data_IF_374041822716
#
_entry.id   IF_374041822716
#
_cell.length_a   1.000
_cell.length_b   1.000
_cell.length_c   1.000
_cell.angle_alpha   90.00
_cell.angle_beta   90.00
_cell.angle_gamma   90.00
#
_symmetry.space_group_name_H-M   'P 1'
#
loop_
_entity.id
_entity.type
_entity.pdbx_description
1 polymer ?
#
# COMPACT_ATOMS: atom_id res chain seq x y z
N UNK A 1 47.39 -75.63 -47.14
CA UNK A 1 47.04 -73.87 -46.65
C UNK A 1 46.23 -72.95 -46.51
N UNK A 2 45.20 -73.69 -45.94
CA UNK A 2 43.42 -73.44 -45.40
C UNK A 2 43.47 -72.49 -44.10
N UNK A 3 43.69 -73.70 -43.11
CA UNK A 3 43.84 -72.31 -41.48
C UNK A 3 44.76 -71.77 -41.18
N UNK A 4 45.90 -71.41 -41.99
CA UNK A 4 46.64 -70.21 -41.35
C UNK A 4 45.84 -69.23 -41.53
N UNK A 5 45.54 -68.99 -42.70
CA UNK A 5 44.50 -67.55 -43.37
C UNK A 5 42.80 -67.37 -42.37
N UNK A 6 42.72 -68.33 -42.37
CA UNK A 6 41.56 -68.64 -41.47
C UNK A 6 41.43 -68.01 -39.59
N UNK A 7 42.54 -68.43 -39.08
CA UNK A 7 42.99 -67.92 -37.95
C UNK A 7 43.46 -66.59 -38.26
N UNK A 8 44.06 -66.10 -38.93
CA UNK A 8 44.39 -64.30 -39.19
C UNK A 8 43.54 -63.67 -39.16
N UNK A 9 42.34 -64.65 -40.30
CA UNK A 9 41.28 -63.39 -40.19
C UNK A 9 40.61 -63.28 -38.67
N UNK A 10 40.28 -64.28 -38.09
CA UNK A 10 39.53 -64.63 -36.80
C UNK A 10 40.27 -63.60 -35.74
N UNK A 11 41.57 -63.17 -35.85
CA UNK A 11 42.38 -62.64 -34.90
C UNK A 11 42.33 -61.17 -35.44
N UNK A 12 42.05 -60.68 -36.81
CA UNK A 12 41.95 -59.28 -37.31
C UNK A 12 40.67 -58.60 -37.06
N UNK A 13 39.43 -59.70 -37.08
CA UNK A 13 38.01 -59.70 -36.24
C UNK A 13 37.85 -59.42 -34.84
N UNK A 14 38.69 -59.93 -33.96
CA UNK A 14 38.65 -59.70 -32.29
C UNK A 14 39.19 -59.05 -32.13
N UNK A 15 40.26 -58.43 -32.89
CA UNK A 15 41.10 -56.90 -32.68
C UNK A 15 39.89 -55.86 -33.07
N UNK A 16 39.47 -55.80 -34.43
CA UNK A 16 38.75 -54.64 -34.84
C UNK A 16 37.45 -54.55 -33.95
N UNK A 17 36.51 -55.44 -33.59
CA UNK A 17 35.78 -55.28 -32.76
C UNK A 17 36.18 -54.95 -31.42
N UNK A 18 37.26 -55.39 -30.62
CA UNK A 18 37.41 -54.62 -29.61
C UNK A 18 38.07 -53.63 -29.45
N UNK A 19 38.40 -52.68 -31.21
CA UNK A 19 38.60 -51.21 -30.94
C UNK A 19 37.31 -50.87 -31.16
N UNK A 20 36.42 -51.13 -32.56
CA UNK A 20 34.85 -50.97 -32.12
C UNK A 20 34.12 -50.39 -31.24
N UNK A 21 34.35 -51.23 -30.27
CA UNK A 21 33.77 -51.52 -28.57
C UNK A 21 34.58 -50.21 -27.63
N UNK A 22 35.70 -50.06 -27.70
CA UNK A 22 36.15 -49.44 -27.11
C UNK A 22 35.82 -47.84 -27.39
N UNK A 23 36.01 -47.39 -28.45
CA UNK A 23 35.19 -45.93 -29.32
C UNK A 23 33.87 -45.89 -28.97
N UNK A 24 33.21 -47.28 -29.33
CA UNK A 24 32.19 -46.91 -28.77
C UNK A 24 31.18 -46.22 -27.11
N UNK A 25 32.42 -46.94 -26.52
CA UNK A 25 32.13 -46.46 -25.07
C UNK A 25 32.91 -45.35 -24.57
N UNK A 26 34.21 -44.63 -25.57
CA UNK A 26 34.16 -43.47 -25.37
C UNK A 26 33.63 -42.73 -25.89
N UNK A 27 32.60 -42.33 -26.97
CA UNK A 27 31.83 -41.84 -27.58
C UNK A 27 30.55 -41.75 -26.44
N UNK A 28 30.05 -43.20 -25.97
CA UNK A 28 29.44 -43.09 -25.00
C UNK A 28 29.49 -42.02 -23.73
N UNK A 29 30.74 -42.27 -23.27
CA UNK A 29 31.29 -41.60 -21.90
C UNK A 29 31.52 -39.92 -22.62
N UNK A 30 31.84 -39.38 -23.38
CA UNK A 30 31.90 -38.01 -23.86
C UNK A 30 30.41 -37.61 -23.95
N UNK A 31 29.52 -38.42 -25.06
CA UNK A 31 28.37 -37.92 -24.96
C UNK A 31 27.33 -37.53 -23.50
N UNK A 32 27.42 -38.31 -22.64
CA UNK A 32 27.09 -38.62 -21.25
C UNK A 32 27.72 -37.29 -19.64
N UNK A 33 29.40 -37.10 -20.84
CA UNK A 33 29.65 -35.85 -19.93
C UNK A 33 29.15 -34.56 -20.57
N UNK A 34 28.55 -34.56 -21.83
CA UNK A 34 28.37 -33.02 -22.01
C UNK A 34 27.02 -32.98 -21.81
N UNK A 35 25.94 -34.09 -21.21
CA UNK A 35 24.63 -34.17 -20.75
C UNK A 35 24.86 -33.35 -19.29
N UNK A 36 25.69 -34.05 -18.69
CA UNK A 36 25.73 -33.25 -17.15
C UNK A 36 25.63 -31.38 -16.62
N UNK A 37 26.31 -31.09 -17.89
CA UNK A 37 26.06 -29.40 -17.46
C UNK A 37 24.39 -29.00 -17.69
N UNK A 38 23.92 -29.82 -18.11
CA UNK A 38 21.97 -29.66 -18.62
C UNK A 38 21.37 -30.41 -17.43
N UNK A 39 22.10 -30.91 -16.50
CA UNK A 39 21.21 -32.01 -15.64
C UNK A 39 19.91 -31.42 -15.25
N UNK A 40 18.64 -32.23 -15.54
CA UNK A 40 17.23 -31.94 -15.07
C UNK A 40 16.73 -31.54 -13.65
N UNK A 41 17.78 -31.90 -12.44
CA UNK A 41 17.43 -31.56 -11.63
C UNK A 41 18.03 -29.63 -10.89
N UNK A 42 18.97 -29.60 -11.50
CA UNK A 42 19.50 -28.15 -11.63
C UNK A 42 18.88 -26.99 -12.54
N UNK A 43 17.87 -27.78 -13.46
CA UNK A 43 16.80 -26.63 -14.63
C UNK A 43 15.94 -26.57 -13.04
N UNK A 44 15.15 -27.87 -12.70
CA UNK A 44 14.18 -27.70 -11.77
C UNK A 44 14.71 -26.75 -11.12
N UNK A 45 15.64 -26.53 -9.96
CA UNK A 45 15.85 -25.87 -8.73
C UNK A 45 15.67 -24.33 -9.62
N UNK A 46 16.47 -23.96 -10.83
CA UNK A 46 16.43 -22.33 -11.32
C UNK A 46 14.69 -22.38 -11.34
N UNK A 47 14.29 -23.26 -12.10
CA UNK A 47 12.89 -22.83 -12.43
C UNK A 47 12.42 -22.03 -10.91
N UNK A 48 12.30 -23.43 -9.84
CA UNK A 48 11.30 -22.98 -8.89
C UNK A 48 12.22 -21.65 -8.11
N UNK A 49 13.49 -21.31 -8.06
CA UNK A 49 13.69 -19.64 -8.20
C UNK A 49 12.76 -18.86 -8.90
N UNK A 50 13.22 -19.13 -10.38
CA UNK A 50 12.50 -17.78 -11.28
C UNK A 50 10.80 -17.76 -10.55
N UNK A 51 10.20 -18.94 -10.33
CA UNK A 51 8.81 -18.60 -10.10
C UNK A 51 8.59 -17.96 -8.66
N UNK A 52 9.82 -18.87 -7.41
CA UNK A 52 9.37 -17.58 -6.62
C UNK A 52 9.99 -15.62 -6.38
N UNK A 53 10.68 -15.66 -7.42
CA UNK A 53 10.68 -14.52 -7.67
C UNK A 53 9.69 -13.69 -8.19
N UNK A 54 9.43 -14.39 -9.26
CA UNK A 54 8.27 -13.68 -10.20
C UNK A 54 7.00 -13.55 -8.94
N UNK A 55 6.41 -14.34 -8.26
CA UNK A 55 5.47 -14.06 -7.12
C UNK A 55 5.94 -13.14 -6.24
N UNK A 56 7.38 -12.60 -6.03
CA UNK A 56 7.49 -11.97 -4.92
C UNK A 56 7.74 -10.50 -5.44
N UNK A 57 7.72 -10.08 -6.73
CA UNK A 57 7.89 -9.07 -7.47
C UNK A 57 6.70 -8.67 -7.85
N UNK A 58 5.68 -9.78 -8.13
CA UNK A 58 4.19 -9.88 -8.90
C UNK A 58 3.28 -9.24 -7.26
N UNK A 59 3.91 -9.63 -6.16
CA UNK A 59 3.20 -9.27 -4.64
C UNK A 59 3.71 -7.62 -4.39
N UNK A 60 4.99 -7.26 -4.45
CA UNK A 60 5.57 -5.86 -4.68
C UNK A 60 4.56 -5.15 -5.04
N UNK A 61 4.39 -5.74 -6.36
CA UNK A 61 3.69 -4.50 -7.71
C UNK A 61 2.24 -4.77 -7.40
N UNK A 62 1.84 -5.59 -6.94
CA UNK A 62 -0.13 -5.29 -6.64
C UNK A 62 -0.10 -5.02 -5.59
N UNK A 63 0.40 -4.60 -4.61
CA UNK A 63 0.81 -3.71 -3.18
C UNK A 63 0.30 -2.25 -3.99
N UNK A 64 -1.04 -2.47 -3.02
CA UNK A 64 -1.76 -1.48 -2.80
C UNK A 64 -1.69 -0.51 -1.52
N UNK A 65 -1.47 0.68 -1.50
CA UNK A 65 -1.44 1.50 -0.39
C UNK A 65 -3.00 1.45 0.20
N UNK A 66 -3.16 1.81 1.70
CA UNK A 66 -4.59 2.15 2.05
C UNK A 66 -5.00 3.43 1.07
N UNK A 67 -5.13 4.18 0.33
CA UNK A 67 -5.07 5.31 0.09
C UNK A 67 -4.22 5.67 -1.29
N UNK A 68 -5.10 5.05 -2.08
CA UNK A 68 -4.21 4.82 -4.00
C UNK A 68 -4.43 6.31 -4.79
N UNK A 69 -5.90 6.68 -4.06
CA UNK A 69 -6.02 8.00 -4.41
C UNK A 69 -6.64 8.62 -4.08
N UNK A 70 -5.69 9.89 -4.04
CA UNK A 70 -6.18 10.99 -2.29
C UNK A 70 -6.45 12.35 -3.22
N UNK A 71 -7.42 12.55 -2.92
CA UNK A 71 -7.77 13.67 -4.12
C UNK A 71 -6.81 15.27 -2.99
N UNK A 72 -6.31 15.57 -3.85
CA UNK A 72 -5.24 16.63 -3.30
C UNK A 72 -5.37 18.06 -4.03
N UNK A 73 -5.15 18.69 -3.61
CA UNK A 73 -5.72 20.82 -4.15
C UNK A 73 -4.73 20.97 -5.13
N UNK A 74 -5.53 21.50 -5.79
CA UNK A 74 -5.22 21.18 -7.04
C UNK A 74 -4.08 22.24 -7.46
N UNK A 75 -3.22 21.96 -8.41
CA UNK A 75 -1.44 22.58 -8.79
C UNK A 75 -1.83 24.16 -8.41
N UNK A 76 -2.76 24.75 -9.30
CA UNK A 76 -3.20 26.06 -9.33
C UNK A 76 -3.06 26.94 -7.94
N UNK A 77 -3.83 26.25 -7.28
CA UNK A 77 -4.02 26.58 -5.92
C UNK A 77 -3.47 26.61 -4.60
N UNK A 78 -2.60 25.03 -5.25
CA UNK A 78 -1.26 25.04 -4.12
C UNK A 78 -0.10 26.02 -4.57
N UNK A 79 0.06 26.48 -5.61
CA UNK A 79 1.33 27.38 -6.05
C UNK A 79 1.01 28.92 -5.53
N UNK A 80 -0.49 29.22 -5.42
CA UNK A 80 -0.95 30.77 -5.12
C UNK A 80 -0.78 30.61 -3.27
N UNK A 81 -0.57 29.77 -3.09
CA UNK A 81 -1.26 30.09 -1.44
C UNK A 81 -0.15 28.90 -0.74
N UNK A 82 0.87 28.65 -1.20
CA UNK A 82 1.86 28.28 -0.70
C UNK A 82 2.88 29.26 0.40
N UNK A 83 3.07 28.80 1.71
CA UNK A 83 4.48 29.98 2.07
C UNK A 83 5.61 29.25 1.70
N UNK A 84 6.67 30.28 1.68
CA UNK A 84 8.09 30.18 0.86
C UNK A 84 8.87 28.61 1.70
N UNK A 85 8.42 28.58 2.79
CA UNK A 85 9.14 27.65 3.59
C UNK A 85 8.64 26.54 3.06
N UNK A 86 7.93 25.83 2.90
CA UNK A 86 7.05 24.60 1.79
C UNK A 86 7.34 24.19 0.81
N UNK A 87 7.94 25.33 -0.12
CA UNK A 87 8.31 25.35 -1.46
C UNK A 87 9.71 25.13 -1.39
N UNK A 88 10.64 25.73 -0.40
CA UNK A 88 11.95 25.37 -0.84
C UNK A 88 12.39 23.91 -0.47
N UNK A 89 11.72 23.24 0.84
CA UNK A 89 12.00 21.89 1.44
C UNK A 89 12.01 20.83 0.21
N UNK A 90 12.92 20.33 -0.15
CA UNK A 90 12.97 19.47 -1.09
C UNK A 90 12.73 17.90 -0.40
N UNK A 91 11.92 17.51 -0.56
CA UNK A 91 11.43 16.18 0.05
C UNK A 91 11.59 14.69 -0.50
N UNK A 92 12.22 14.77 -2.18
CA UNK A 92 12.12 13.83 -2.78
C UNK A 92 13.30 14.06 -3.87
N UNK A 93 13.96 13.20 -4.83
CA UNK A 93 14.98 13.10 -5.63
C UNK A 93 13.43 13.48 -7.13
N UNK A 94 12.54 12.50 -7.26
CA UNK A 94 11.70 12.35 -8.34
C UNK A 94 10.39 13.86 -7.94
N UNK A 95 10.78 15.04 -8.72
CA UNK A 95 10.06 15.91 -9.02
C UNK A 95 8.28 15.32 -8.66
N UNK A 96 8.07 14.83 -9.33
CA UNK A 96 6.40 14.07 -9.49
C UNK A 96 6.18 13.89 -7.68
N UNK A 97 6.47 12.72 -7.44
CA UNK A 97 6.59 11.80 -5.89
C UNK A 97 7.37 13.83 -5.17
N UNK A 98 8.18 14.41 -5.31
CA UNK A 98 8.87 15.72 -4.47
C UNK A 98 7.12 16.63 -4.03
N UNK A 99 6.82 16.78 -5.60
CA UNK A 99 5.44 17.80 -5.56
C UNK A 99 4.01 16.97 -5.07
N UNK A 100 3.58 15.80 -4.87
CA UNK A 100 3.03 15.15 -4.22
C UNK A 100 3.08 15.33 -2.71
N UNK A 101 4.35 14.99 -1.84
CA UNK A 101 4.39 15.02 -0.76
C UNK A 101 4.56 16.88 -0.23
N UNK A 102 5.14 17.63 -1.08
CA UNK A 102 4.85 18.92 -0.13
C UNK A 102 3.05 19.44 -0.58
N UNK A 103 2.50 19.06 -1.68
CA UNK A 103 0.71 18.99 -1.21
C UNK A 103 0.43 18.61 -0.57
N UNK A 104 0.81 17.41 0.25
CA UNK A 104 0.10 16.46 1.38
C UNK A 104 0.58 17.18 2.41
N UNK A 105 1.65 18.13 2.62
CA UNK A 105 2.20 18.34 3.68
C UNK A 105 1.70 19.75 3.55
N UNK A 106 1.48 20.83 2.75
CA UNK A 106 0.69 22.13 2.56
C UNK A 106 -0.80 21.45 3.59
N UNK A 107 -1.32 21.05 3.12
CA UNK A 107 -2.66 20.20 3.60
C UNK A 107 -2.57 20.19 4.87
N UNK A 108 -1.61 19.43 5.49
CA UNK A 108 -1.84 18.40 6.87
C UNK A 108 -1.34 19.90 7.69
N UNK A 109 -0.55 20.87 7.02
CA UNK A 109 -0.19 22.54 8.03
C UNK A 109 -1.58 23.49 7.41
N UNK A 110 -2.76 23.61 6.66
CA UNK A 110 -3.91 24.28 6.28
C UNK A 110 -4.60 24.25 8.45
N UNK A 111 -3.96 24.94 8.95
CA UNK A 111 -4.71 25.47 10.68
C UNK A 111 -5.48 26.21 10.30
N UNK A 112 -6.65 26.56 9.93
CA UNK A 112 -7.64 27.39 10.49
C UNK A 112 -7.69 28.33 11.41
N UNK A 113 -7.09 29.43 11.78
CA UNK A 113 -6.79 30.14 12.75
C UNK A 113 -8.34 30.12 13.65
N UNK A 114 -7.97 30.10 14.87
CA UNK A 114 -9.63 29.99 16.12
C UNK A 114 -9.99 31.47 15.80
N UNK A 115 -9.34 32.46 15.96
CA UNK A 115 -9.78 33.89 15.37
C UNK A 115 -10.57 33.89 13.95
N UNK A 116 -10.52 33.07 13.22
CA UNK A 116 -11.24 33.07 11.64
C UNK A 116 -12.43 32.20 12.43
N UNK A 117 -12.13 31.23 12.57
CA UNK A 117 -13.37 30.08 13.79
C UNK A 117 -14.68 31.19 14.27
N UNK A 118 -13.81 32.02 15.31
CA UNK A 118 -14.46 32.74 15.91
C UNK A 118 -15.32 33.98 15.29
N UNK A 119 -14.48 34.44 14.51
CA UNK A 119 -15.22 35.38 13.76
C UNK A 119 -16.42 34.99 13.03
N UNK A 120 -16.54 34.20 12.23
CA UNK A 120 -17.26 33.46 11.35
C UNK A 120 -18.68 33.00 12.32
N UNK A 121 -18.14 32.66 13.65
CA UNK A 121 -19.40 32.01 14.11
C UNK A 121 -20.42 33.16 15.00
N UNK A 122 -19.34 34.35 15.71
CA UNK A 122 -19.92 35.82 15.72
C UNK A 122 -21.19 36.92 14.71
N UNK A 123 -20.63 36.10 13.28
CA UNK A 123 -21.00 37.02 12.18
C UNK A 123 -22.59 36.03 11.52
N UNK A 124 -22.81 34.43 12.11
CA UNK A 124 -23.76 33.70 12.15
C UNK A 124 -24.33 33.71 13.61
N UNK A 125 -24.35 34.08 14.67
CA UNK A 125 -24.83 34.44 15.78
C UNK A 125 -24.60 33.15 16.37
N UNK A 126 -23.88 32.26 15.79
CA UNK A 126 -23.47 30.74 16.94
C UNK A 126 -22.16 30.88 17.52
N UNK A 127 -22.43 29.99 18.74
CA UNK A 127 -21.20 29.95 19.38
C UNK A 127 -20.53 28.88 18.94
N UNK A 128 -18.91 29.30 18.91
CA UNK A 128 -17.68 28.39 18.40
C UNK A 128 -17.29 27.94 19.79
N UNK A 129 -16.91 27.10 19.42
CA UNK A 129 -15.86 25.63 20.12
C UNK A 129 -14.93 24.75 19.28
N UNK A 130 -14.13 25.13 20.05
CA UNK A 130 -12.54 24.42 19.28
C UNK A 130 -12.99 22.86 19.87
N UNK A 131 -13.27 21.49 19.03
CA UNK A 131 -13.26 20.43 19.95
C UNK A 131 -12.61 19.27 19.01
N UNK A 132 -12.24 18.18 20.06
CA UNK A 132 -11.35 17.56 19.24
C UNK A 132 -11.90 15.92 19.27
N UNK A 133 -12.65 15.19 18.39
CA UNK A 133 -12.71 13.86 18.78
C UNK A 133 -12.00 12.79 19.41
N UNK A 134 -10.62 13.24 19.37
CA UNK A 134 -9.65 12.27 19.42
C UNK A 134 -9.51 11.69 20.69
N UNK A 135 -9.08 13.31 21.03
CA UNK A 135 -8.87 13.69 22.83
C UNK A 135 -10.00 14.21 23.22
N UNK A 136 -11.75 13.78 22.87
CA UNK A 136 -12.30 14.27 23.60
C UNK A 136 -13.10 15.54 24.50
N UNK A 137 -11.80 16.69 23.85
CA UNK A 137 -11.61 17.68 23.97
C UNK A 137 -12.77 18.81 23.39
N UNK A 138 -13.94 19.21 25.06
CA UNK A 138 -14.41 20.58 24.87
C UNK A 138 -15.83 19.48 23.87
N UNK A 139 -16.22 18.26 23.64
CA UNK A 139 -17.04 17.53 23.35
C UNK A 139 -18.25 18.08 24.11
N UNK A 140 -17.90 17.51 25.17
CA UNK A 140 -19.45 17.81 26.30
C UNK A 140 -20.20 18.31 26.53
N UNK A 141 -18.95 19.82 26.49
CA UNK A 141 -19.62 21.43 26.01
C UNK A 141 -20.33 21.99 25.26
N UNK A 142 -19.61 21.06 24.19
CA UNK A 142 -20.25 21.42 22.86
C UNK A 142 -22.03 20.38 22.80
N UNK A 143 -21.66 19.22 23.34
CA UNK A 143 -23.17 18.43 23.25
C UNK A 143 -24.04 18.85 24.60
N UNK A 144 -23.48 19.80 25.50
CA UNK A 144 -24.76 20.17 26.28
C UNK A 144 -25.11 21.61 26.07
N UNK A 145 -24.29 22.58 24.94
CA UNK A 145 -24.66 23.35 24.85
C UNK A 145 -25.57 23.55 23.27
N UNK A 146 -25.51 23.05 22.48
CA UNK A 146 -26.26 23.09 21.64
C UNK A 146 -27.60 22.94 21.73
N UNK A 147 -28.14 21.79 22.51
CA UNK A 147 -29.62 21.43 22.66
C UNK A 147 -30.20 23.20 23.56
N UNK A 148 -29.57 23.37 24.12
CA UNK A 148 -29.75 25.01 24.76
C UNK A 148 -30.27 26.19 23.52
N UNK A 149 -29.24 26.19 22.99
CA UNK A 149 -29.29 27.29 21.04
C UNK A 149 -30.62 27.12 21.14
N UNK A 150 -30.82 25.69 20.46
CA UNK A 150 -32.22 25.72 19.42
C UNK A 150 -33.82 25.27 20.30
N UNK A 151 -33.07 25.49 21.26
CA UNK A 151 -34.87 25.82 21.87
C UNK A 151 -35.22 27.01 22.25
N UNK A 152 -34.52 28.09 22.16
CA UNK A 152 -34.38 29.34 22.31
C UNK A 152 -34.97 30.17 21.15
N UNK A 153 -34.74 29.46 20.12
CA UNK A 153 -34.43 30.28 18.17
C UNK A 153 -36.20 29.84 17.60
N UNK A 154 -36.96 28.80 18.62
CA UNK A 154 -38.64 29.34 17.92
C UNK A 154 -39.04 29.83 18.70
N UNK A 155 -39.57 31.15 18.29
CA UNK A 155 -40.82 32.03 18.64
C UNK A 155 -41.68 31.69 18.68
N UNK A 156 -42.30 31.28 19.80
CA UNK A 156 -43.82 30.77 19.76
C UNK A 156 -44.81 32.07 19.79
N UNK A 157 -45.71 32.08 19.29
CA UNK A 157 -46.42 33.28 19.48
C UNK A 157 -47.56 32.90 20.33
N UNK A 158 -47.46 33.03 21.64
CA UNK A 158 -48.51 33.63 22.32
C UNK A 158 -48.38 34.04 23.98
N UNK A 159 -48.96 34.97 24.24
CA UNK A 159 -48.44 34.96 25.88
C UNK A 159 -49.39 33.79 27.18
N UNK A 160 -49.27 33.72 28.12
CA UNK A 160 -50.26 33.13 28.88
C UNK A 160 -49.97 32.49 30.24
N UNK A 161 -49.86 33.79 31.61
CA UNK A 161 -49.12 33.26 32.67
C UNK A 161 -50.12 32.31 32.81
N UNK A 162 -49.25 31.49 34.42
CA UNK A 162 -50.42 31.39 35.35
C UNK A 162 -49.05 30.45 36.30
N UNK A 163 -48.62 30.89 37.29
CA UNK A 163 -48.83 30.30 38.35
C UNK A 163 -48.26 28.58 39.07
N UNK A 164 -46.92 28.60 39.37
CA UNK A 164 -46.78 27.53 40.47
C UNK A 164 -48.09 26.70 40.68
N UNK A 165 -47.92 25.28 40.80
CA UNK A 165 -49.14 24.39 41.92
C UNK A 165 -47.65 23.07 42.01
N UNK A 166 -47.48 22.40 42.95
CA UNK A 166 -47.14 21.38 43.41
C UNK A 166 -48.06 20.01 43.12
N UNK A 167 -47.12 18.91 42.71
CA UNK A 167 -48.01 17.70 42.79
C UNK A 167 -46.75 16.21 42.83
N UNK A 168 -46.36 15.99 43.97
CA UNK A 168 -46.59 14.85 44.33
C UNK A 168 -45.97 13.21 43.69
N UNK A 169 -45.54 12.75 44.58
CA UNK A 169 -44.68 11.58 43.67
C UNK A 169 -46.17 10.73 44.06
N UNK A 170 -46.03 9.34 43.14
CA UNK A 170 -46.25 8.03 43.54
C UNK A 170 -46.16 6.92 41.96
N UNK A 171 -45.80 5.76 41.68
CA UNK A 171 -45.59 4.29 41.47
C UNK A 171 -45.91 4.32 40.01
N UNK A 172 -45.59 3.33 39.21
CA UNK A 172 -45.27 2.26 39.78
C UNK A 172 -45.90 0.89 38.80
N UNK A 173 -45.35 0.46 37.74
CA UNK A 173 -45.19 -1.04 37.34
C UNK A 173 -44.15 -1.27 36.20
#
# INVERSE_FOLDING_TARGET
MGGGRMRLFLFRYSKANRSIFLEEDRVKAETERAKAPVDFTTFHNLLYEKKHYLKAIKACIDFKSKYPDIELVPEAEFFSSVPKDIKETSMSKDSAHDLMLKRLNFELHQVVPTSRGQALADEYGIKFFETSAKTNLNAEQVFFSIPQTIRISKPDPDKGSSTVTERSACCGS
#
